data_IF_938851045471
#
_entry.id   IF_938851045471
#
_cell.length_a   1.000
_cell.length_b   1.000
_cell.length_c   1.000
_cell.angle_alpha   90.00
_cell.angle_beta   90.00
_cell.angle_gamma   90.00
#
_symmetry.space_group_name_H-M   'P 1'
#
loop_
_entity.id
_entity.type
_entity.pdbx_description
1 polymer ?
#
# COMPACT_ATOMS: atom_id res chain seq x y z
N UNK A 1 -16.83 34.83 -16.90
CA UNK A 1 -15.53 33.88 -16.70
C UNK A 1 -14.98 33.92 -17.76
N UNK A 2 -13.32 33.85 -16.98
CA UNK A 2 -12.03 33.57 -17.69
C UNK A 2 -11.78 32.63 -18.24
N UNK A 3 -11.34 32.63 -19.36
CA UNK A 3 -10.79 30.82 -19.91
C UNK A 3 -10.14 29.89 -18.78
N UNK A 4 -9.70 30.62 -17.78
CA UNK A 4 -9.02 29.79 -16.96
C UNK A 4 -9.96 29.56 -15.52
N UNK A 5 -10.94 29.89 -15.55
CA UNK A 5 -12.16 29.23 -14.44
C UNK A 5 -12.51 28.60 -14.98
N UNK A 6 -13.30 28.69 -16.45
CA UNK A 6 -13.65 27.63 -17.12
C UNK A 6 -12.86 26.03 -17.38
N UNK A 7 -10.94 26.18 -17.26
CA UNK A 7 -10.38 25.12 -17.21
C UNK A 7 -10.43 24.40 -16.11
N UNK A 8 -10.41 25.23 -14.94
CA UNK A 8 -10.13 24.22 -13.66
C UNK A 8 -11.67 23.86 -13.25
N UNK A 9 -12.95 24.33 -13.80
CA UNK A 9 -14.27 23.99 -13.33
C UNK A 9 -14.20 22.26 -14.40
N UNK A 10 -13.94 22.70 -15.69
CA UNK A 10 -13.62 21.22 -16.18
C UNK A 10 -12.55 20.25 -15.60
N UNK A 11 -11.27 20.52 -14.87
CA UNK A 11 -11.14 20.02 -14.04
C UNK A 11 -11.51 19.49 -12.61
N UNK A 12 -11.60 19.97 -12.24
CA UNK A 12 -12.20 19.41 -10.77
C UNK A 12 -13.84 18.33 -11.58
N UNK A 13 -14.52 18.52 -12.58
CA UNK A 13 -15.64 17.31 -13.21
C UNK A 13 -14.84 16.70 -13.61
N UNK A 14 -13.84 16.70 -14.26
CA UNK A 14 -12.99 15.63 -14.69
C UNK A 14 -12.44 14.75 -13.23
N UNK A 15 -11.90 15.35 -12.47
CA UNK A 15 -11.53 14.65 -10.62
C UNK A 15 -12.49 13.73 -10.71
N UNK A 16 -13.89 14.56 -10.41
CA UNK A 16 -15.07 13.80 -9.96
C UNK A 16 -15.71 12.53 -10.64
N UNK A 17 -15.37 12.67 -11.90
CA UNK A 17 -15.84 11.39 -13.16
C UNK A 17 -14.37 10.31 -12.80
N UNK A 18 -13.50 11.01 -12.57
CA UNK A 18 -12.22 9.40 -12.33
C UNK A 18 -12.73 8.50 -11.33
N UNK A 19 -13.09 9.78 -10.06
CA UNK A 19 -13.13 9.04 -8.72
C UNK A 19 -14.51 8.21 -8.87
N UNK A 20 -15.55 8.45 -9.54
CA UNK A 20 -16.56 7.48 -9.46
C UNK A 20 -16.12 6.51 -10.33
N UNK A 21 -15.77 6.75 -11.86
CA UNK A 21 -15.52 5.75 -12.41
C UNK A 21 -14.19 4.55 -11.52
N UNK A 22 -13.39 4.91 -10.77
CA UNK A 22 -12.40 3.88 -9.67
C UNK A 22 -13.39 3.23 -8.52
N UNK A 23 -14.46 4.26 -8.29
CA UNK A 23 -15.40 3.82 -7.36
C UNK A 23 -16.57 2.54 -8.12
N UNK A 24 -17.03 2.72 -9.38
CA UNK A 24 -17.29 0.96 -9.73
C UNK A 24 -16.29 0.16 -10.32
N UNK A 25 -15.15 0.40 -10.80
CA UNK A 25 -14.06 -0.44 -11.11
C UNK A 25 -13.97 -1.33 -9.42
N UNK A 26 -14.01 -0.27 -8.21
CA UNK A 26 -13.88 -1.16 -6.93
C UNK A 26 -15.23 -2.25 -6.56
N UNK A 27 -16.27 -1.93 -7.00
CA UNK A 27 -17.43 -2.17 -6.91
C UNK A 27 -17.28 -3.69 -8.18
N UNK A 28 -17.44 -3.81 -8.89
CA UNK A 28 -17.36 -4.71 -9.59
C UNK A 28 -16.08 -6.06 -9.35
N UNK A 29 -14.99 -5.17 -8.95
CA UNK A 29 -13.67 -6.14 -8.04
C UNK A 29 -14.53 -6.98 -6.78
N UNK A 30 -15.00 -5.81 -5.89
CA UNK A 30 -15.65 -6.56 -4.85
C UNK A 30 -16.59 -7.89 -5.30
N UNK A 31 -17.35 -7.45 -6.10
CA UNK A 31 -18.56 -8.31 -6.66
C UNK A 31 -18.06 -10.05 -7.09
N UNK A 32 -17.00 -9.77 -7.76
CA UNK A 32 -15.87 -10.49 -8.73
C UNK A 32 -15.67 -11.58 -7.18
N UNK A 33 -14.83 -10.84 -6.30
CA UNK A 33 -14.54 -11.58 -5.00
C UNK A 33 -15.19 -12.17 -4.19
N UNK A 34 -16.75 -11.82 -4.08
CA UNK A 34 -17.46 -12.50 -3.30
C UNK A 34 -18.33 -13.79 -4.11
N UNK A 35 -18.29 -13.57 -5.86
CA UNK A 35 -18.50 -14.82 -6.56
C UNK A 35 -17.59 -15.83 -6.40
N UNK A 36 -15.92 -15.61 -6.70
CA UNK A 36 -15.10 -16.29 -6.33
C UNK A 36 -14.92 -16.74 -4.63
N UNK A 37 -15.01 -16.33 -3.67
CA UNK A 37 -14.76 -16.58 -2.55
C UNK A 37 -16.42 -17.66 -1.74
N UNK A 38 -17.37 -17.31 -2.37
CA UNK A 38 -18.13 -18.19 -2.14
C UNK A 38 -18.76 -17.38 -0.68
N UNK A 39 -18.71 -16.13 -0.50
CA UNK A 39 -18.95 -15.45 1.25
C UNK A 39 -20.47 -14.60 0.72
N UNK A 40 -21.28 -15.54 1.27
CA UNK A 40 -22.74 -15.14 1.82
C UNK A 40 -22.60 -13.66 2.26
N UNK A 41 -21.75 -12.99 2.84
CA UNK A 41 -22.01 -11.83 3.63
C UNK A 41 -20.74 -10.87 3.12
N UNK A 42 -20.80 -9.42 3.48
CA UNK A 42 -19.63 -8.99 4.10
C UNK A 42 -18.73 -9.66 5.10
N UNK A 43 -19.63 -9.90 6.22
CA UNK A 43 -18.86 -10.15 7.24
C UNK A 43 -18.35 -11.51 7.47
N UNK A 44 -18.36 -12.21 6.51
CA UNK A 44 -18.07 -13.19 5.83
C UNK A 44 -16.96 -13.50 5.62
N UNK A 45 -16.92 -12.28 4.33
CA UNK A 45 -15.92 -12.22 3.17
C UNK A 45 -14.45 -11.54 4.41
N UNK A 46 -14.92 -10.61 5.04
CA UNK A 46 -14.02 -10.36 5.79
C UNK A 46 -13.36 -11.05 6.76
N UNK A 47 -14.30 -11.97 7.16
CA UNK A 47 -13.23 -13.75 8.54
C UNK A 47 -12.52 -14.19 7.39
N UNK A 48 -12.69 -14.56 5.91
CA UNK A 48 -11.83 -15.24 5.23
C UNK A 48 -10.79 -14.62 4.79
N UNK A 49 -10.59 -12.63 4.55
CA UNK A 49 -9.76 -12.14 4.48
C UNK A 49 -8.37 -12.03 5.77
N UNK A 50 -9.32 -12.08 6.79
CA UNK A 50 -8.33 -12.35 8.52
C UNK A 50 -7.13 -13.57 8.38
N UNK A 51 -7.42 -14.27 7.40
CA UNK A 51 -6.87 -15.45 7.55
C UNK A 51 -5.83 -15.56 6.43
N UNK A 52 -5.61 -14.26 5.48
CA UNK A 52 -4.81 -14.22 4.77
C UNK A 52 -3.24 -13.15 5.07
N UNK A 53 -2.23 -13.65 4.89
CA UNK A 53 -1.22 -13.08 5.90
C UNK A 53 -0.71 -11.54 5.51
N UNK A 54 -1.60 -11.26 4.50
CA UNK A 54 -1.14 -9.95 3.86
C UNK A 54 -2.60 -8.87 4.48
N UNK A 55 -3.14 -9.15 5.35
CA UNK A 55 -4.20 -8.71 5.50
C UNK A 55 -4.30 -8.78 7.01
N UNK A 56 -3.90 -9.61 7.23
CA UNK A 56 -3.91 -9.15 9.26
C UNK A 56 -2.72 -7.67 9.40
N UNK A 57 -3.51 -7.48 10.63
CA UNK A 57 -2.60 -6.28 11.11
C UNK A 57 -2.21 -7.00 12.19
N UNK A 58 -0.41 -7.30 11.71
CA UNK A 58 0.35 -8.46 12.80
C UNK A 58 0.74 -6.66 13.18
N UNK A 59 0.52 -6.42 14.62
CA UNK A 59 1.19 -5.32 15.29
C UNK A 59 2.84 -6.07 15.11
N UNK A 60 3.40 -5.15 14.96
CA UNK A 60 4.86 -5.00 14.52
C UNK A 60 5.65 -5.38 15.81
N UNK A 61 5.76 -6.43 15.53
CA UNK A 61 6.67 -7.43 16.29
C UNK A 61 8.34 -6.87 16.69
N UNK A 62 8.63 -5.76 15.91
CA UNK A 62 9.67 -4.84 15.49
C UNK A 62 9.86 -4.32 17.35
N UNK A 63 11.14 -4.49 17.83
CA UNK A 63 11.81 -3.97 18.36
C UNK A 63 11.61 -2.47 18.47
N UNK A 64 11.45 -1.72 19.18
CA UNK A 64 11.80 -0.40 19.24
C UNK A 64 12.80 0.50 17.95
N UNK A 65 14.32 -0.12 18.49
CA UNK A 65 15.44 0.09 17.87
C UNK A 65 15.69 -0.51 16.31
N UNK A 66 14.90 -1.53 15.88
CA UNK A 66 14.40 -2.26 14.82
C UNK A 66 13.64 -1.66 14.02
N UNK A 67 12.85 -0.74 14.70
CA UNK A 67 11.87 0.25 13.40
C UNK A 67 12.45 1.96 13.45
N UNK A 68 13.36 2.12 14.47
CA UNK A 68 14.71 2.96 14.40
C UNK A 68 14.94 3.01 12.95
N UNK A 69 16.23 2.16 12.73
CA UNK A 69 17.01 1.22 12.49
C UNK A 69 16.70 1.36 10.64
N UNK A 70 15.13 1.07 10.77
CA UNK A 70 14.44 0.98 9.42
C UNK A 70 13.90 2.42 8.83
N UNK A 71 13.59 2.82 9.63
CA UNK A 71 12.75 4.71 9.60
C UNK A 71 14.29 5.33 9.08
N UNK A 72 15.13 5.19 9.50
CA UNK A 72 17.08 5.75 9.69
C UNK A 72 17.45 5.35 7.96
N UNK A 73 17.05 3.92 7.63
CA UNK A 73 17.50 3.53 6.25
C UNK A 73 16.27 4.17 5.28
N UNK A 74 15.19 4.40 5.51
CA UNK A 74 14.22 4.94 5.09
C UNK A 74 14.37 6.73 4.46
N UNK A 75 14.58 7.20 5.50
CA UNK A 75 14.96 8.44 5.51
C UNK A 75 16.32 8.71 4.80
N UNK A 76 16.98 8.02 4.52
CA UNK A 76 18.60 8.08 3.79
C UNK A 76 18.29 7.56 2.11
N UNK A 77 16.93 7.22 1.94
CA UNK A 77 16.43 7.53 0.52
C UNK A 77 16.02 8.45 -0.05
N UNK A 78 16.66 8.55 -1.19
CA UNK A 78 16.29 10.04 -2.20
C UNK A 78 15.87 9.08 -3.19
N UNK A 79 14.76 9.88 -3.74
CA UNK A 79 14.27 9.94 -4.80
C UNK A 79 13.99 10.37 -5.95
N UNK A 80 15.09 9.28 -7.24
CA UNK A 80 15.48 9.98 -8.61
C UNK A 80 14.53 10.59 -9.78
N UNK A 81 13.33 10.46 -9.66
CA UNK A 81 12.54 10.16 -10.42
C UNK A 81 12.09 9.10 -11.42
N UNK A 82 12.77 7.84 -11.10
CA UNK A 82 12.27 6.40 -11.76
C UNK A 82 12.56 5.18 -10.56
N UNK A 83 12.99 5.37 -9.22
CA UNK A 83 13.90 4.62 -8.09
C UNK A 83 14.08 4.74 -7.16
N UNK A 84 13.94 4.98 -5.79
CA UNK A 84 14.66 5.64 -4.26
C UNK A 84 16.11 4.37 -4.83
N UNK A 85 17.12 5.69 -4.15
CA UNK A 85 18.45 5.55 -4.44
C UNK A 85 18.73 5.50 -2.91
N UNK A 86 19.75 5.01 -2.35
CA UNK A 86 20.84 4.92 -1.39
C UNK A 86 22.20 4.52 -1.32
N UNK A 87 22.87 5.37 -1.24
CA UNK A 87 24.23 5.32 -1.07
C UNK A 87 25.13 4.00 -0.64
N UNK A 88 24.48 3.72 0.59
CA UNK A 88 25.67 2.50 0.84
C UNK A 88 24.44 1.19 0.77
N UNK A 89 23.93 1.25 -1.00
CA UNK A 89 23.20 0.00 -1.07
C UNK A 89 22.83 -1.71 -0.48
N UNK A 90 24.61 -1.77 -0.88
CA UNK A 90 25.44 -2.94 -0.41
C UNK A 90 25.32 -3.17 0.97
N UNK A 91 25.97 -2.22 2.26
CA UNK A 91 25.42 -3.00 3.42
C UNK A 91 24.28 -2.70 3.61
N UNK A 92 23.18 -2.06 3.15
CA UNK A 92 21.59 -2.10 3.61
C UNK A 92 21.04 -3.30 3.31
N UNK A 93 21.25 -3.69 1.97
CA UNK A 93 21.03 -5.18 1.30
C UNK A 93 21.26 -6.29 2.44
N UNK A 94 22.50 -6.00 2.30
CA UNK A 94 23.19 -7.22 3.57
C UNK A 94 22.31 -7.23 4.89
N UNK A 95 22.02 -5.83 5.51
CA UNK A 95 21.34 -5.99 6.93
C UNK A 95 20.19 -6.21 6.80
N UNK A 96 19.20 -5.79 5.88
CA UNK A 96 17.73 -6.07 5.32
C UNK A 96 18.12 -7.48 4.97
N UNK A 97 19.09 -8.17 4.36
CA UNK A 97 18.98 -10.18 4.61
C UNK A 97 18.53 -10.76 5.72
N UNK A 98 19.79 -10.15 6.73
CA UNK A 98 20.04 -10.72 8.28
C UNK A 98 18.97 -10.63 9.08
N UNK A 99 18.71 -9.33 9.06
CA UNK A 99 16.90 -8.63 9.47
C UNK A 99 16.01 -9.49 9.21
N UNK A 100 15.80 -9.96 7.49
CA UNK A 100 14.93 -10.89 7.54
C UNK A 100 14.82 -12.17 7.83
N UNK A 101 16.17 -13.07 8.25
CA UNK A 101 16.31 -13.99 8.40
C UNK A 101 16.34 -14.48 9.85
N UNK A 102 16.33 -13.37 10.42
CA UNK A 102 16.12 -13.15 11.75
C UNK A 102 14.35 -13.43 12.94
N UNK A 103 13.91 -12.60 11.42
CA UNK A 103 12.23 -12.17 12.18
C UNK A 103 11.61 -13.30 11.07
N UNK A 104 12.54 -14.18 10.26
CA UNK A 104 11.57 -15.52 9.78
C UNK A 104 11.58 -16.67 10.94
N UNK A 105 12.81 -16.28 11.83
CA UNK A 105 12.24 -17.39 13.19
C UNK A 105 11.82 -17.62 14.40
N UNK A 106 10.76 -16.29 14.46
CA UNK A 106 10.23 -16.01 15.63
C UNK A 106 8.53 -15.84 15.05
#
# INVERSE_FOLDING_TARGET
MTELERIAELEKQLKERKRKALAKEYEKLGREFYKQSHAKSMSTAHKMLQHIPMFQNKESTLTTDQYQQLQDIANAMSYNGNFWKIENLKEVSQWLSQFRTENEQS
#
